data_IF_847884032310
#
_entry.id   IF_847884032310
#
_cell.length_a   1.000
_cell.length_b   1.000
_cell.length_c   1.000
_cell.angle_alpha   90.00
_cell.angle_beta   90.00
_cell.angle_gamma   90.00
#
_symmetry.space_group_name_H-M   'P 1'
#
loop_
_entity.id
_entity.type
_entity.pdbx_description
1 polymer ?
#
# COMPACT_ATOMS: atom_id res chain seq x y z
N UNK A 1 9.81 -0.36 0.35
CA UNK A 1 8.43 -0.63 -0.03
C UNK A 1 8.32 0.88 0.10
N UNK A 2 7.41 1.18 -0.98
CA UNK A 2 7.00 2.66 -1.03
C UNK A 2 5.74 2.90 -1.16
N UNK A 3 5.15 1.74 -1.23
CA UNK A 3 3.06 1.53 -1.37
C UNK A 3 2.97 0.14 -1.01
N UNK A 4 2.05 -0.61 -0.46
CA UNK A 4 1.19 -1.51 -0.20
C UNK A 4 0.14 -1.61 -0.62
N UNK A 5 -1.20 -2.32 -1.41
CA UNK A 5 -2.18 -2.37 -1.12
C UNK A 5 -2.84 -3.52 -0.86
N UNK A 6 -2.84 -3.87 0.44
CA UNK A 6 -3.25 -5.60 1.19
C UNK A 6 -4.16 -5.80 1.22
N UNK A 7 -5.36 -4.58 1.39
CA UNK A 7 -6.89 -5.04 0.98
C UNK A 7 -7.51 -4.07 0.52
N UNK A 8 -7.42 -4.33 -1.04
CA UNK A 8 -8.04 -3.98 -1.95
C UNK A 8 -9.69 -3.85 -2.21
N UNK A 9 -10.06 -2.67 -2.54
CA UNK A 9 -11.72 -2.75 -3.13
C UNK A 9 -12.11 -4.02 -3.72
N UNK A 10 -13.53 -4.57 -2.80
CA UNK A 10 -13.90 -5.06 -4.15
C UNK A 10 -14.28 -5.45 -5.58
N UNK A 11 -14.35 -6.59 -6.22
CA UNK A 11 -14.05 -6.48 -7.13
C UNK A 11 -15.15 -5.92 -7.98
N UNK A 12 -15.07 -5.35 -9.00
CA UNK A 12 -16.28 -4.26 -9.64
C UNK A 12 -17.23 -5.62 -10.86
N UNK A 13 -18.14 -5.80 -11.48
CA UNK A 13 -19.04 -6.49 -11.94
C UNK A 13 -18.75 -6.73 -13.40
N UNK A 14 -17.50 -5.88 -14.38
CA UNK A 14 -16.79 -6.12 -15.12
C UNK A 14 -15.36 -7.29 -14.37
N UNK A 15 -14.87 -6.72 -13.30
CA UNK A 15 -13.56 -7.82 -13.16
C UNK A 15 -14.44 -9.06 -12.95
N UNK A 16 -15.41 -9.30 -12.38
CA UNK A 16 -16.14 -10.54 -11.68
C UNK A 16 -16.29 -11.32 -13.35
N UNK A 17 -16.61 -10.50 -14.63
CA UNK A 17 -16.67 -11.18 -15.56
C UNK A 17 -15.59 -11.63 -16.35
N UNK A 18 -14.36 -11.28 -16.24
CA UNK A 18 -12.67 -11.47 -16.31
C UNK A 18 -12.40 -12.51 -15.63
N UNK A 19 -13.72 -12.75 -14.68
CA UNK A 19 -12.94 -14.49 -13.40
C UNK A 19 -12.20 -13.52 -12.35
N UNK A 20 -11.99 -12.26 -12.31
CA UNK A 20 -11.33 -11.91 -10.54
C UNK A 20 -12.00 -11.77 -9.92
N UNK A 21 -12.58 -12.22 -8.76
CA UNK A 21 -13.65 -12.47 -7.94
C UNK A 21 -13.21 -12.55 -6.89
N UNK A 22 -12.17 -11.99 -5.95
CA UNK A 22 -11.26 -11.85 -4.79
C UNK A 22 -10.70 -10.82 -5.17
N UNK A 23 -11.03 -9.78 -3.78
CA UNK A 23 -10.29 -8.54 -4.14
C UNK A 23 -8.87 -8.23 -4.00
N UNK A 24 -7.96 -9.69 -3.50
CA UNK A 24 -6.80 -10.07 -2.66
C UNK A 24 -6.40 -10.29 -4.43
N UNK A 25 -6.61 -10.68 -5.37
CA UNK A 25 -5.97 -10.70 -6.68
C UNK A 25 -5.13 -9.29 -7.13
N UNK A 26 -6.04 -7.76 -6.85
CA UNK A 26 -5.86 -7.00 -6.98
C UNK A 26 -4.90 -6.09 -6.10
N UNK A 27 -4.25 -7.04 -4.61
CA UNK A 27 -3.10 -6.89 -4.25
C UNK A 27 -1.71 -6.85 -4.73
N UNK A 28 -1.15 -5.45 -4.47
CA UNK A 28 0.15 -4.87 -4.62
C UNK A 28 1.46 -4.47 -3.83
N UNK A 29 2.67 -4.99 -4.14
CA UNK A 29 3.54 -3.91 -3.66
C UNK A 29 4.76 -3.78 -3.85
N UNK A 30 4.31 -2.09 -3.70
CA UNK A 30 5.93 -1.18 -4.67
C UNK A 30 7.14 -0.78 -3.98
N UNK A 31 8.20 -1.09 -4.59
CA UNK A 31 9.51 -0.78 -4.50
C UNK A 31 10.28 0.53 -4.74
N UNK A 32 10.09 1.53 -4.12
CA UNK A 32 11.06 2.80 -5.23
C UNK A 32 12.30 2.46 -4.69
N UNK A 33 13.44 2.88 -5.63
CA UNK A 33 14.87 3.09 -5.71
C UNK A 33 14.95 4.56 -4.89
N UNK A 34 15.38 4.82 -3.43
CA UNK A 34 15.49 6.22 -3.27
C UNK A 34 16.87 6.78 -3.06
N UNK A 35 17.94 5.76 -3.52
CA UNK A 35 19.10 5.85 -3.79
C UNK A 35 19.51 7.24 -5.12
N UNK A 36 20.68 7.66 -4.86
CA UNK A 36 21.37 8.40 -6.34
C UNK A 36 21.80 7.29 -7.01
N UNK A 37 21.90 6.16 -6.98
CA UNK A 37 22.69 5.18 -7.93
C UNK A 37 21.50 4.06 -8.21
N UNK A 38 21.68 3.51 -9.36
CA UNK A 38 21.09 2.11 -10.20
C UNK A 38 21.55 1.19 -9.08
N UNK A 39 20.51 0.54 -8.79
CA UNK A 39 20.43 -0.77 -7.82
C UNK A 39 20.04 -2.09 -9.06
N UNK A 40 21.03 -3.04 -8.72
CA UNK A 40 20.91 -4.05 -9.46
C UNK A 40 19.99 -5.11 -8.52
N UNK A 41 19.21 -5.50 -9.12
CA UNK A 41 18.40 -6.46 -7.89
C UNK A 41 18.81 -8.00 -8.12
N UNK A 42 20.00 -8.35 -8.97
CA UNK A 42 20.12 -9.67 -8.67
C UNK A 42 20.09 -10.32 -7.39
N UNK A 43 19.42 -11.01 -6.97
CA UNK A 43 19.92 -12.09 -5.81
C UNK A 43 18.93 -11.39 -4.43
N UNK A 44 18.41 -9.57 -4.76
CA UNK A 44 17.02 -9.72 -3.89
C UNK A 44 16.27 -10.18 -3.96
N UNK A 45 15.03 -10.45 -3.12
CA UNK A 45 13.56 -11.57 -2.60
C UNK A 45 13.15 -10.73 -1.78
N UNK A 46 11.82 -10.80 -2.20
CA UNK A 46 10.57 -10.54 -0.57
C UNK A 46 11.07 -12.13 -0.11
N UNK A 47 10.83 -12.17 0.87
CA UNK A 47 10.72 -13.47 1.67
C UNK A 47 10.25 -13.39 3.00
N UNK A 48 9.63 -15.12 3.32
CA UNK A 48 8.85 -15.12 4.78
C UNK A 48 9.90 -15.30 5.71
N UNK A 49 9.42 -14.80 6.95
CA UNK A 49 10.00 -14.56 8.13
C UNK A 49 9.18 -15.51 9.02
N UNK A 50 10.09 -16.31 9.83
CA UNK A 50 9.80 -16.85 10.81
C UNK A 50 9.19 -16.04 11.84
N UNK A 51 7.58 -15.84 12.94
CA UNK A 51 7.35 -15.37 13.56
C UNK A 51 6.90 -16.15 14.90
N UNK A 52 7.60 -17.58 14.79
CA UNK A 52 7.42 -18.53 15.91
C UNK A 52 6.31 -19.27 16.50
N UNK A 53 5.41 -18.70 15.52
CA UNK A 53 4.19 -19.45 14.91
C UNK A 53 3.45 -20.06 14.12
N UNK A 54 4.44 -19.20 12.93
CA UNK A 54 4.12 -19.55 11.65
C UNK A 54 5.39 -19.10 10.57
N UNK A 55 5.17 -18.66 9.66
CA UNK A 55 5.60 -18.12 8.72
C UNK A 55 5.15 -17.15 7.71
N UNK A 56 5.42 -15.82 7.71
CA UNK A 56 4.98 -14.60 7.63
C UNK A 56 5.71 -14.15 6.37
N UNK A 57 4.68 -13.19 5.19
CA UNK A 57 5.09 -12.59 3.71
C UNK A 57 4.86 -13.45 2.71
N UNK A 58 5.34 -12.65 1.73
CA UNK A 58 5.45 -13.26 0.42
C UNK A 58 6.41 -13.66 -0.35
N UNK A 59 6.60 -14.45 -1.27
CA UNK A 59 8.08 -14.93 -2.18
C UNK A 59 8.13 -14.32 -3.21
N UNK A 60 9.16 -13.61 -3.41
CA UNK A 60 9.25 -12.85 -4.78
C UNK A 60 11.23 -13.14 -5.14
N UNK A 61 11.34 -13.71 -6.00
CA UNK A 61 12.99 -13.88 -6.25
C UNK A 61 12.78 -12.86 -7.74
N UNK A 62 13.43 -11.36 -7.20
CA UNK A 62 14.01 -10.53 -8.46
C UNK A 62 14.94 -10.84 -9.64
N UNK A 63 15.66 -12.15 -9.54
CA UNK A 63 16.36 -12.73 -10.60
C UNK A 63 15.50 -13.38 -11.26
N UNK A 64 13.96 -13.67 -11.13
CA UNK A 64 13.71 -14.43 -12.31
C UNK A 64 11.94 -13.16 -12.73
N UNK A 65 12.70 -11.95 -12.38
CA UNK A 65 11.20 -10.95 -12.62
C UNK A 65 11.75 -10.24 -13.71
N UNK A 66 10.69 -9.33 -14.36
CA UNK A 66 10.94 -8.47 -15.87
C UNK A 66 11.72 -7.56 -15.66
N UNK A 67 11.87 -7.17 -13.95
CA UNK A 67 12.88 -5.96 -13.91
C UNK A 67 14.19 -6.56 -13.11
N UNK A 68 15.10 -6.29 -13.29
CA UNK A 68 16.39 -6.95 -13.17
C UNK A 68 17.21 -5.34 -12.63
N UNK A 69 16.71 -4.52 -12.58
CA UNK A 69 17.37 -3.12 -11.57
C UNK A 69 16.67 -1.99 -12.50
N UNK A 70 17.05 -1.08 -10.55
CA UNK A 70 16.32 0.04 -10.83
C UNK A 70 17.23 1.37 -11.03
N UNK A 71 16.56 2.34 -11.74
CA UNK A 71 17.19 3.75 -11.63
C UNK A 71 17.39 4.45 -10.46
N UNK A 72 17.98 5.84 -10.31
CA UNK A 72 17.32 6.39 -9.38
C UNK A 72 16.06 7.24 -9.71
N UNK A 73 14.73 6.81 -8.33
CA UNK A 73 13.99 7.67 -8.16
C UNK A 73 12.51 6.43 -9.12
N UNK A 74 13.79 5.26 -10.21
CA UNK A 74 12.23 4.24 -10.67
C UNK A 74 11.64 3.44 -9.41
N UNK A 75 10.56 3.20 -10.01
CA UNK A 75 9.98 2.49 -9.21
C UNK A 75 9.05 0.81 -9.75
N UNK A 76 8.82 -0.26 -9.11
CA UNK A 76 9.06 -1.30 -9.34
C UNK A 76 7.38 -1.92 -8.74
N UNK A 77 6.48 -2.67 -9.57
CA UNK A 77 5.68 -3.44 -8.63
C UNK A 77 5.27 -5.23 -8.58
N UNK A 78 5.25 -5.85 -7.55
CA UNK A 78 5.34 -7.01 -7.36
C UNK A 78 3.72 -7.19 -7.07
N UNK A 79 2.97 -8.21 -7.85
CA UNK A 79 1.58 -8.38 -7.74
C UNK A 79 1.09 -9.89 -7.19
N UNK A 80 -0.43 -9.64 -6.68
CA UNK A 80 -0.99 -10.93 -6.52
C UNK A 80 -1.03 -12.06 -8.03
N UNK A 81 -2.01 -11.02 -8.41
CA UNK A 81 -2.09 -11.48 -10.19
C UNK A 81 -1.89 -10.45 -11.14
N UNK A 82 -1.36 -10.99 -12.10
CA UNK A 82 -1.02 -9.64 -12.84
C UNK A 82 -2.04 -9.58 -13.77
N UNK A 83 -2.84 -10.08 -14.33
CA UNK A 83 -4.22 -10.21 -15.59
C UNK A 83 -5.17 -9.37 -14.74
N UNK A 84 -5.08 -9.60 -13.42
CA UNK A 84 -6.59 -9.16 -12.29
C UNK A 84 -5.85 -7.28 -11.89
N UNK A 85 -4.60 -7.57 -11.76
CA UNK A 85 -4.02 -6.15 -11.46
C UNK A 85 -3.95 -5.54 -12.44
N UNK A 86 -3.88 -5.87 -14.33
CA UNK A 86 -3.69 -5.17 -15.53
C UNK A 86 -5.26 -4.48 -15.92
N UNK A 87 -6.10 -5.28 -15.64
CA UNK A 87 -7.80 -5.24 -15.67
C UNK A 87 -8.30 -4.11 -15.00
N UNK A 88 -7.29 -3.67 -13.88
CA UNK A 88 -8.17 -2.77 -12.80
C UNK A 88 -7.20 -1.14 -12.98
N UNK A 89 -5.48 -1.43 -13.03
CA UNK A 89 -4.77 -0.40 -13.06
C UNK A 89 -4.53 -0.07 -14.75
N UNK A 90 -4.58 -0.95 -15.51
CA UNK A 90 -4.36 -0.63 -16.87
C UNK A 90 -3.24 -1.49 -17.07
N UNK A 91 -2.58 -1.47 -18.20
CA UNK A 91 -1.58 -2.30 -18.80
C UNK A 91 -0.14 -1.49 -18.90
N UNK A 92 1.12 -1.58 -19.01
CA UNK A 92 2.57 -1.36 -19.20
C UNK A 92 2.71 -0.12 -18.19
N UNK A 93 2.37 -0.52 -16.58
CA UNK A 93 3.31 -0.51 -15.37
C UNK A 93 4.22 -1.07 -15.12
N UNK A 94 5.32 -0.69 -14.13
CA UNK A 94 6.66 -1.38 -14.19
C UNK A 94 6.31 -2.92 -13.15
N UNK A 95 5.78 -3.60 -13.56
CA UNK A 95 5.67 -4.89 -12.88
C UNK A 95 7.05 -6.02 -13.06
N UNK A 96 7.15 -6.00 -11.88
CA UNK A 96 8.21 -7.44 -12.00
C UNK A 96 8.30 -8.59 -12.11
N UNK A 97 6.82 -8.75 -11.78
CA UNK A 97 6.31 -10.10 -11.30
C UNK A 97 4.97 -10.42 -10.72
N UNK A 98 4.59 -11.86 -10.47
CA UNK A 98 3.60 -12.02 -9.13
C UNK A 98 4.31 -12.98 -8.52
N UNK A 99 4.45 -12.33 -6.82
CA UNK A 99 4.65 -13.63 -5.99
C UNK A 99 4.03 -14.71 -5.89
N UNK A 100 4.78 -15.31 -4.87
CA UNK A 100 3.84 -16.77 -4.40
C UNK A 100 3.32 -16.36 -2.72
N UNK A 101 2.63 -17.00 -2.24
CA UNK A 101 1.97 -17.17 -1.05
C UNK A 101 0.80 -16.40 -1.25
N UNK A 102 0.16 -15.41 -0.05
CA UNK A 102 -0.95 -14.41 0.85
C UNK A 102 -0.35 -13.71 1.76
N UNK A 103 -1.07 -12.30 1.24
CA UNK A 103 -1.28 -11.23 2.29
C UNK A 103 -2.04 -11.40 2.96
N UNK A 104 -1.95 -11.26 4.21
CA UNK A 104 -3.07 -11.01 5.31
C UNK A 104 -3.72 -9.84 5.58
N UNK A 105 -4.79 -9.77 5.11
CA UNK A 105 -5.49 -8.65 5.40
C UNK A 105 -5.66 -7.50 6.52
N UNK A 106 -5.53 -8.90 7.74
CA UNK A 106 -5.21 -8.00 9.11
C UNK A 106 -4.00 -7.55 9.56
N UNK A 107 -2.99 -8.05 9.10
CA UNK A 107 -1.96 -7.97 9.58
C UNK A 107 -0.48 -9.18 8.91
N UNK A 108 0.86 -8.35 8.52
CA UNK A 108 1.42 -8.87 7.89
C UNK A 108 2.90 -8.43 7.86
N UNK A 109 3.86 -9.43 8.40
CA UNK A 109 5.32 -8.87 8.10
C UNK A 109 5.79 -9.32 6.88
N UNK A 110 6.13 -8.11 6.17
CA UNK A 110 6.46 -7.81 4.93
C UNK A 110 8.37 -7.86 4.94
N UNK A 111 8.96 -8.76 4.33
CA UNK A 111 10.68 -8.50 4.72
C UNK A 111 10.93 -8.93 3.13
N UNK A 112 12.14 -7.87 2.40
CA UNK A 112 12.80 -8.22 1.86
C UNK A 112 14.69 -8.44 1.88
N UNK A 113 15.29 -9.34 1.45
CA UNK A 113 16.50 -9.45 1.65
C UNK A 113 17.31 -9.12 0.22
N UNK A 114 18.21 -9.04 0.77
CA UNK A 114 19.26 -8.56 -0.25
C UNK A 114 19.95 -10.01 -0.77
N UNK A 115 20.87 -9.50 -1.81
CA UNK A 115 21.89 -10.79 -2.53
C UNK A 115 22.33 -11.73 -1.05
N UNK A 116 23.02 -10.97 -0.50
CA UNK A 116 23.83 -11.46 0.86
C UNK A 116 23.25 -12.06 2.14
N UNK A 117 21.80 -12.03 2.12
CA UNK A 117 20.42 -12.45 3.01
C UNK A 117 20.76 -11.21 4.08
N UNK A 118 21.11 -9.86 3.68
CA UNK A 118 21.21 -8.41 4.53
C UNK A 118 19.52 -8.19 4.60
N UNK A 119 18.66 -8.17 5.43
CA UNK A 119 17.69 -7.25 5.48
C UNK A 119 17.43 -5.98 4.82
N UNK A 120 16.97 -5.48 3.66
CA UNK A 120 16.78 -4.66 3.11
C UNK A 120 15.84 -3.69 3.82
N UNK A 121 14.62 -4.26 4.06
CA UNK A 121 13.49 -3.61 4.88
C UNK A 121 12.83 -4.64 5.56
N UNK A 122 12.13 -4.87 6.90
CA UNK A 122 11.19 -5.65 6.77
C UNK A 122 10.19 -4.37 8.08
N UNK A 123 9.08 -4.83 7.71
CA UNK A 123 7.84 -4.41 8.72
C UNK A 123 6.43 -4.86 8.63
N UNK A 124 5.55 -4.66 9.61
CA UNK A 124 4.57 -5.15 9.80
C UNK A 124 3.43 -3.80 9.34
N UNK A 125 2.48 -4.23 8.32
CA UNK A 125 1.28 -3.55 8.25
C UNK A 125 0.03 -4.30 9.31
N UNK A 126 -0.80 -3.30 10.03
CA UNK A 126 -1.85 -3.59 10.60
C UNK A 126 -3.07 -2.58 10.08
N UNK A 127 -4.25 -3.44 9.92
CA UNK A 127 -5.25 -2.97 9.69
C UNK A 127 -6.10 -2.36 11.11
N UNK A 128 -5.77 -2.01 12.02
CA UNK A 128 -5.77 -1.48 13.19
C UNK A 128 -5.03 -0.39 13.77
N UNK A 129 -5.65 0.30 15.12
CA UNK A 129 -4.48 0.94 16.04
C UNK A 129 -4.15 2.35 15.02
N UNK A 130 -3.18 3.00 14.77
CA UNK A 130 -2.48 4.07 14.40
C UNK A 130 -2.49 4.03 12.78
N UNK A 131 -2.79 2.66 12.73
CA UNK A 131 -2.69 2.27 10.91
C UNK A 131 -4.08 3.16 9.89
N UNK A 132 -3.39 3.51 9.04
CA UNK A 132 -4.63 4.20 8.03
C UNK A 132 -5.72 3.29 7.45
N UNK A 133 -7.29 3.50 8.33
CA UNK A 133 -8.26 2.59 7.50
C UNK A 133 -9.04 2.49 6.98
N UNK A 134 -8.43 3.54 5.73
CA UNK A 134 -9.02 3.86 4.70
C UNK A 134 -8.04 2.25 3.31
N UNK A 135 -6.91 2.52 3.97
CA UNK A 135 -6.23 1.27 3.47
C UNK A 135 -7.00 -0.08 3.60
N UNK A 136 -7.55 -0.09 4.33
CA UNK A 136 -8.42 -1.30 4.58
C UNK A 136 -9.59 -1.86 4.25
N UNK A 137 -9.20 -2.25 3.03
CA UNK A 137 -10.51 -2.82 2.10
C UNK A 137 -11.74 -1.44 1.39
N UNK A 138 -11.32 -0.41 2.38
CA UNK A 138 -12.18 0.59 1.59
C UNK A 138 -11.26 1.31 0.27
N UNK A 139 -10.68 0.80 -0.52
CA UNK A 139 -9.78 0.94 -1.64
C UNK A 139 -8.82 2.17 -1.51
N UNK A 140 -8.19 2.46 -0.78
CA UNK A 140 -7.29 3.28 -0.72
C UNK A 140 -5.92 2.25 -0.73
N UNK A 141 -4.59 2.70 -0.95
CA UNK A 141 -3.44 1.82 -0.46
C UNK A 141 -2.73 2.36 0.40
N UNK A 142 -2.04 1.97 0.95
CA UNK A 142 -0.83 2.30 2.63
C UNK A 142 0.22 2.70 1.40
N UNK A 143 0.98 4.39 1.26
CA UNK A 143 2.13 4.88 0.91
C UNK A 143 2.50 5.42 1.69
N UNK A 144 3.88 5.27 1.82
CA UNK A 144 5.07 5.75 2.92
C UNK A 144 5.47 7.30 2.17
N UNK A 145 5.55 8.02 3.57
CA UNK A 145 5.62 9.37 3.32
C UNK A 145 7.23 9.73 3.01
N UNK A 146 6.94 10.50 1.79
CA UNK A 146 8.08 10.98 0.74
C UNK A 146 9.36 10.88 1.76
N UNK A 147 10.64 10.40 1.64
CA UNK A 147 12.02 10.41 2.19
C UNK A 147 11.73 9.63 3.70
N UNK A 148 10.70 9.41 4.50
CA UNK A 148 11.21 8.63 5.52
C UNK A 148 11.62 7.06 5.05
N UNK A 149 12.16 6.67 6.19
CA UNK A 149 12.52 5.52 6.40
C UNK A 149 11.76 4.72 7.44
N UNK A 150 10.67 5.21 8.30
CA UNK A 150 10.63 4.81 9.75
C UNK A 150 9.59 4.04 9.29
N UNK A 151 9.92 2.72 8.64
CA UNK A 151 8.68 1.99 8.09
C UNK A 151 7.70 0.87 9.29
N UNK A 152 8.23 0.85 10.52
CA UNK A 152 7.43 0.25 11.63
C UNK A 152 6.86 1.34 12.53
N UNK A 153 6.79 2.66 11.97
CA UNK A 153 5.67 3.74 12.30
C UNK A 153 4.77 3.96 11.66
N UNK A 154 3.29 3.53 12.02
CA UNK A 154 2.60 3.68 11.63
C UNK A 154 1.84 5.11 11.09
N UNK A 155 2.92 6.36 11.77
CA UNK A 155 2.53 7.46 11.53
C UNK A 155 3.39 8.03 10.60
N UNK A 156 3.78 7.33 9.50
CA UNK A 156 4.97 7.48 8.61
C UNK A 156 4.24 7.11 7.36
N UNK A 157 2.95 6.28 7.28
CA UNK A 157 1.93 5.65 6.34
C UNK A 157 1.20 6.54 6.21
N UNK A 158 0.52 6.72 5.10
CA UNK A 158 -0.72 7.17 4.64
C UNK A 158 -2.02 6.62 3.72
N UNK A 159 -2.87 6.50 3.84
CA UNK A 159 -3.91 6.52 3.04
C UNK A 159 -3.82 6.95 1.62
N UNK A 160 -3.80 6.63 0.65
CA UNK A 160 -3.61 7.08 -0.85
C UNK A 160 -4.95 8.02 -0.77
N UNK A 161 -4.75 9.28 -1.36
CA UNK A 161 -6.06 9.86 -1.89
C UNK A 161 -7.05 9.24 -2.72
N UNK A 162 -6.35 9.03 -4.61
CA UNK A 162 -7.10 8.00 -4.97
C UNK A 162 -7.39 6.71 -4.52
N UNK A 163 -8.69 5.97 -4.84
CA UNK A 163 -8.95 5.21 -4.76
C UNK A 163 -7.98 3.87 -5.47
N UNK A 164 -7.50 2.89 -5.17
CA UNK A 164 -6.52 1.74 -5.62
C UNK A 164 -4.86 2.37 -5.73
N UNK A 165 -4.83 3.32 -4.52
CA UNK A 165 -3.31 3.87 -5.02
C UNK A 165 -2.82 4.54 -6.10
N UNK A 166 -1.59 4.49 -5.76
CA UNK A 166 -0.70 5.50 -7.25
C UNK A 166 0.67 4.31 -7.73
N UNK A 167 -0.15 2.99 -7.77
CA UNK A 167 0.91 2.45 -8.69
C UNK A 167 1.78 2.97 -9.69
N UNK A 168 3.18 2.58 -9.79
CA UNK A 168 4.34 2.96 -10.51
C UNK A 168 4.23 4.37 -10.32
N UNK A 169 3.85 5.32 -9.53
CA UNK A 169 3.51 6.84 -9.88
C UNK A 169 4.45 7.22 -8.11
N UNK A 170 4.22 8.48 -8.18
CA UNK A 170 4.85 9.12 -6.99
C UNK A 170 3.39 9.33 -6.21
N UNK A 171 3.31 9.31 -4.42
CA UNK A 171 2.20 9.70 -3.62
C UNK A 171 1.63 10.73 -4.14
N UNK A 172 -0.11 11.38 -4.64
CA UNK A 172 -0.50 12.34 -4.38
C UNK A 172 -0.46 12.85 -3.28
N UNK A 173 0.16 13.62 -2.92
CA UNK A 173 -0.21 14.87 -1.78
C UNK A 173 -1.80 15.39 -1.53
N UNK A 174 -2.04 14.90 -0.85
CA UNK A 174 -3.71 15.42 -0.67
C UNK A 174 -4.12 16.84 -0.95
N UNK A 175 -4.96 17.35 -1.39
CA UNK A 175 -5.57 18.23 -2.21
C UNK A 175 -6.37 19.08 -1.20
N UNK A 176 -5.87 19.56 -0.03
CA UNK A 176 -6.95 20.40 0.84
C UNK A 176 -7.17 19.56 2.41
N UNK A 177 -8.35 19.58 2.86
CA UNK A 177 -8.53 18.70 4.38
C UNK A 177 -9.52 17.50 3.55
N UNK A 178 -9.03 16.53 4.74
CA UNK A 178 -9.46 15.44 4.34
C UNK A 178 -10.49 14.90 5.51
N UNK A 179 -11.17 13.76 4.77
CA UNK A 179 -11.64 13.46 6.45
C UNK A 179 -10.26 12.09 6.65
N UNK A 180 -10.02 12.57 7.84
CA UNK A 180 -9.10 11.49 8.63
C UNK A 180 -9.13 9.87 8.93
N UNK A 181 -10.65 10.55 9.95
CA UNK A 181 -10.74 9.33 10.79
C UNK A 181 -12.73 9.48 11.05
N UNK A 182 -13.23 8.45 10.93
CA UNK A 182 -14.57 8.53 11.11
C UNK A 182 -14.71 7.43 12.29
N UNK A 183 -15.18 7.89 13.69
CA UNK A 183 -15.64 7.32 14.53
C UNK A 183 -16.90 7.07 14.87
N UNK A 184 -17.86 5.97 14.57
CA UNK A 184 -19.39 5.91 14.86
C UNK A 184 -19.65 4.85 15.60
N UNK A 185 -20.71 4.69 16.38
CA UNK A 185 -21.47 3.34 17.21
C UNK A 185 -20.53 3.79 18.46
N UNK A 186 -20.69 4.43 18.91
CA UNK A 186 -19.73 4.62 20.33
C UNK A 186 -20.33 4.18 21.68
N UNK A 187 -19.69 3.79 22.62
CA UNK A 187 -20.04 3.49 24.09
C UNK A 187 -20.05 4.65 24.97
N UNK A 188 -20.30 5.16 25.74
CA UNK A 188 -20.81 6.37 26.61
C UNK A 188 -19.69 6.14 27.52
N UNK A 189 -19.08 6.88 27.92
CA UNK A 189 -18.77 8.34 27.49
C UNK A 189 -18.07 8.81 25.91
N UNK A 190 -18.04 8.19 25.08
CA UNK A 190 -17.49 8.61 23.83
C UNK A 190 -18.17 8.75 23.29
N UNK A 191 -17.87 9.94 22.26
CA UNK A 191 -19.09 10.38 21.33
C UNK A 191 -18.47 10.39 19.81
N UNK A 192 -19.88 9.75 18.92
CA UNK A 192 -19.22 9.93 17.66
C UNK A 192 -18.16 10.99 17.10
N UNK A 193 -17.19 10.54 16.25
CA UNK A 193 -16.32 12.18 16.02
C UNK A 193 -16.11 11.92 14.47
N UNK A 194 -15.61 12.76 13.65
CA UNK A 194 -15.24 12.82 12.31
C UNK A 194 -13.90 13.65 12.50
N UNK A 195 -13.07 13.14 11.88
CA UNK A 195 -11.65 13.89 12.28
C UNK A 195 -11.63 14.77 10.78
N UNK A 196 -10.84 15.82 10.71
CA UNK A 196 -10.71 16.62 9.47
C UNK A 196 -8.87 16.80 9.72
N UNK A 197 -8.57 16.45 8.71
CA UNK A 197 -7.50 16.60 8.64
C UNK A 197 -6.59 17.67 7.59
N UNK A 198 -5.25 18.44 7.64
CA UNK A 198 -5.15 19.00 6.50
C UNK A 198 -3.29 18.68 6.28
N UNK A 199 -3.76 17.60 5.57
CA UNK A 199 -2.18 16.79 5.42
C UNK A 199 -1.35 18.26 4.29
N UNK A 200 -1.90 19.46 3.97
CA UNK A 200 -0.97 20.38 3.34
C UNK A 200 -0.02 21.26 4.26
N UNK A 201 0.98 21.57 3.90
CA UNK A 201 1.69 22.90 4.13
C UNK A 201 0.92 24.42 4.09
N UNK A 202 -0.46 23.96 3.42
CA UNK A 202 -0.67 25.61 2.95
C UNK A 202 -2.34 25.68 4.15
N UNK A 203 -2.29 27.06 4.98
CA UNK A 203 -3.45 27.10 5.81
C UNK A 203 -5.00 26.99 4.81
N UNK A 204 -5.68 26.06 5.15
CA UNK A 204 -6.66 25.94 4.76
C UNK A 204 -8.25 26.59 5.59
N UNK A 205 -8.89 27.99 5.02
CA UNK A 205 -10.08 27.56 5.85
C UNK A 205 -11.29 27.06 5.54
N UNK A 206 -11.33 26.65 6.63
CA UNK A 206 -12.86 25.62 6.76
C UNK A 206 -14.21 26.51 6.93
N UNK A 207 -13.77 27.66 7.07
CA UNK A 207 -14.88 28.66 7.34
C UNK A 207 -16.37 28.41 6.50
N UNK A 208 -17.19 28.14 6.86
CA UNK A 208 -17.95 27.54 5.90
C UNK A 208 -18.74 26.58 5.23
N UNK A 209 -17.18 25.71 5.95
CA UNK A 209 -17.97 24.44 5.29
C UNK A 209 -18.69 23.37 6.45
N UNK A 210 -19.80 22.34 6.13
CA UNK A 210 -20.35 21.85 6.69
C UNK A 210 -20.51 20.19 6.77
N UNK A 211 -20.35 19.46 7.23
CA UNK A 211 -20.70 17.86 7.05
C UNK A 211 -22.17 17.75 7.15
N UNK A 212 -22.49 16.93 5.77
CA UNK A 212 -23.93 16.41 5.31
C UNK A 212 -24.06 15.21 5.36
N UNK A 213 -25.35 14.24 5.19
CA UNK A 213 -25.88 12.99 5.06
C UNK A 213 -26.86 13.26 3.87
N UNK A 214 -26.78 14.74 3.38
CA UNK A 214 -27.80 14.55 2.41
C UNK A 214 -26.99 14.65 0.73
N UNK A 215 -27.84 13.81 0.54
CA UNK A 215 -27.31 13.40 -1.47
C UNK A 215 -27.75 14.52 -1.75
#
# INVERSE_FOLDING_TARGET
ISEVHYNPSDPSPTEIQLGFDSHNDFEFVELLNTSDRTIVLAGAHFAQADVGDGEEGIEFEFAQGAIQSLAPGERLLVVEDRAAFEARYGTGLPIAGEWAGTLNDNNELLTVLGYDGSTIVQFRYDDSGDWPSRADGLGSSLELAEGSSQFNDAASWFASVPLGGTPGAAPVAPIGVVINEVLSHTDPPLVDSIELYNPTTQVINVSGWYLSDAN
#
